data_IF_500300712311
#
_entry.id   IF_500300712311
#
_cell.length_a   1.000
_cell.length_b   1.000
_cell.length_c   1.000
_cell.angle_alpha   90.00
_cell.angle_beta   90.00
_cell.angle_gamma   90.00
#
_symmetry.space_group_name_H-M   'P 1'
#
loop_
_entity.id
_entity.type
_entity.pdbx_description
1 polymer ?
2 polymer ?
3 polymer ?
4 non-polymer ?
5 non-polymer ?
6 non-polymer ?
7 non-polymer ?
8 water ?
#
# COMPACT_ATOMS: atom_id res chain seq x y z
N UNK A 1 -12.03 -20.16 -4.24
CA UNK A 1 -12.56 -18.78 -4.49
C UNK A 1 -11.84 -18.03 -5.66
N UNK A 2 -11.76 -16.69 -5.58
CA UNK A 2 -11.23 -15.86 -6.67
C UNK A 2 -9.70 -15.95 -6.78
N UNK A 3 -9.10 -14.92 -7.39
CA UNK A 3 -7.61 -14.88 -7.58
C UNK A 3 -6.90 -14.38 -6.35
N UNK A 4 -5.61 -14.72 -6.25
CA UNK A 4 -4.81 -14.33 -5.09
C UNK A 4 -3.42 -14.01 -5.50
N UNK A 5 -2.73 -13.22 -4.71
CA UNK A 5 -1.38 -12.80 -4.96
C UNK A 5 -0.46 -12.92 -3.77
N UNK A 6 0.82 -13.15 -4.04
CA UNK A 6 1.88 -12.98 -3.05
C UNK A 6 2.82 -11.93 -3.61
N UNK A 7 3.17 -10.92 -2.82
CA UNK A 7 4.03 -9.85 -3.30
C UNK A 7 5.02 -9.43 -2.21
N UNK A 8 6.25 -9.15 -2.63
CA UNK A 8 7.25 -8.59 -1.80
C UNK A 8 7.67 -7.20 -2.34
N UNK A 9 7.81 -6.24 -1.42
CA UNK A 9 8.16 -4.84 -1.70
C UNK A 9 9.40 -4.47 -0.95
N UNK A 10 10.37 -3.85 -1.64
CA UNK A 10 11.61 -3.52 -0.99
C UNK A 10 11.95 -2.10 -1.34
N UNK A 11 12.39 -1.35 -0.32
CA UNK A 11 12.88 0.03 -0.51
C UNK A 11 14.22 0.20 0.17
N UNK A 12 15.16 0.75 -0.59
CA UNK A 12 16.46 1.13 -0.02
C UNK A 12 16.73 2.56 -0.27
N UNK A 13 17.17 3.28 0.80
CA UNK A 13 17.42 4.71 0.68
C UNK A 13 18.84 5.00 1.15
N UNK A 14 19.67 5.59 0.30
CA UNK A 14 21.04 5.84 0.67
C UNK A 14 21.17 6.95 1.73
N UNK A 15 22.21 6.86 2.56
CA UNK A 15 22.44 7.82 3.62
C UNK A 15 23.87 8.30 3.39
N UNK A 16 24.05 9.30 2.56
CA UNK A 16 25.38 9.76 2.16
C UNK A 16 26.18 10.38 3.36
N UNK A 17 25.52 10.91 4.39
CA UNK A 17 26.24 11.48 5.47
C UNK A 17 26.95 10.50 6.43
N UNK A 18 26.33 9.35 6.57
CA UNK A 18 26.94 8.34 7.46
C UNK A 18 26.16 7.05 7.31
N UNK A 19 26.90 5.95 7.10
CA UNK A 19 26.38 4.64 7.23
C UNK A 19 25.75 4.01 6.04
N UNK A 20 25.02 2.92 6.28
CA UNK A 20 24.43 2.09 5.22
C UNK A 20 23.09 2.64 4.81
N UNK A 21 22.52 2.14 3.71
CA UNK A 21 21.19 2.52 3.33
C UNK A 21 20.14 2.08 4.30
N UNK A 22 19.05 2.83 4.46
CA UNK A 22 17.87 2.30 5.14
C UNK A 22 17.18 1.27 4.22
N UNK A 23 16.86 0.09 4.73
CA UNK A 23 16.24 -0.94 3.88
C UNK A 23 15.01 -1.44 4.63
N UNK A 24 13.88 -1.42 3.90
CA UNK A 24 12.62 -1.91 4.46
C UNK A 24 12.00 -2.84 3.43
N UNK A 25 11.66 -4.05 3.89
CA UNK A 25 11.04 -5.09 3.09
C UNK A 25 9.76 -5.50 3.75
N UNK A 26 8.71 -5.61 2.91
CA UNK A 26 7.39 -6.08 3.42
C UNK A 26 6.89 -7.18 2.49
N UNK A 27 6.21 -8.18 3.04
CA UNK A 27 5.58 -9.21 2.24
C UNK A 27 4.07 -9.23 2.47
N UNK A 28 3.29 -9.41 1.39
CA UNK A 28 1.82 -9.48 1.43
C UNK A 28 1.30 -10.70 0.78
N UNK A 29 0.20 -11.21 1.33
CA UNK A 29 -0.69 -12.16 0.60
C UNK A 29 -1.94 -11.33 0.37
N UNK A 30 -2.34 -11.10 -0.87
CA UNK A 30 -3.47 -10.20 -1.15
C UNK A 30 -3.20 -8.88 -0.47
N UNK A 31 -4.16 -8.40 0.30
CA UNK A 31 -4.04 -7.12 1.02
C UNK A 31 -3.62 -7.25 2.47
N UNK A 32 -3.05 -8.39 2.84
CA UNK A 32 -2.65 -8.67 4.18
C UNK A 32 -1.10 -8.74 4.24
N UNK A 33 -0.53 -7.84 5.03
CA UNK A 33 0.94 -7.89 5.29
C UNK A 33 1.20 -9.06 6.19
N UNK A 34 2.24 -9.85 5.87
CA UNK A 34 2.55 -10.99 6.75
C UNK A 34 3.98 -11.04 7.30
N UNK A 35 4.89 -10.33 6.68
CA UNK A 35 6.27 -10.25 7.17
C UNK A 35 6.84 -8.90 6.93
N UNK A 36 7.84 -8.54 7.75
CA UNK A 36 8.61 -7.27 7.56
C UNK A 36 10.08 -7.55 7.87
N UNK A 37 10.94 -6.74 7.26
CA UNK A 37 12.30 -6.58 7.71
C UNK A 37 12.55 -5.08 7.66
N UNK A 38 13.23 -4.55 8.68
CA UNK A 38 13.66 -3.16 8.68
C UNK A 38 15.07 -3.14 9.19
N UNK A 39 15.96 -2.64 8.36
CA UNK A 39 17.37 -2.56 8.82
C UNK A 39 17.56 -1.73 10.06
N UNK A 40 16.67 -0.83 10.44
CA UNK A 40 16.81 -0.06 11.66
C UNK A 40 16.19 -0.69 12.89
N UNK A 41 15.49 -1.83 12.73
CA UNK A 41 14.89 -2.51 13.87
C UNK A 41 15.95 -3.35 14.60
N UNK A 42 15.66 -3.72 15.83
CA UNK A 42 16.66 -4.34 16.66
C UNK A 42 16.88 -5.79 16.32
N UNK A 43 15.84 -6.49 15.84
CA UNK A 43 15.96 -7.94 15.68
C UNK A 43 16.96 -8.36 14.60
N UNK A 44 17.11 -7.57 13.58
CA UNK A 44 17.86 -7.97 12.39
C UNK A 44 17.37 -9.31 11.84
N UNK A 45 16.08 -9.54 11.98
CA UNK A 45 15.45 -10.76 11.47
C UNK A 45 14.24 -10.37 10.63
N UNK A 46 13.89 -11.26 9.71
CA UNK A 46 12.52 -11.23 9.15
C UNK A 46 11.55 -11.52 10.32
N UNK A 47 10.49 -10.69 10.41
CA UNK A 47 9.56 -10.73 11.55
C UNK A 47 8.17 -11.02 11.02
N UNK A 48 7.35 -11.73 11.80
CA UNK A 48 5.97 -11.98 11.46
C UNK A 48 5.10 -10.75 11.65
N UNK A 49 4.12 -10.57 10.76
CA UNK A 49 3.13 -9.50 10.88
C UNK A 49 1.72 -10.02 10.64
N UNK A 50 1.51 -11.34 10.65
CA UNK A 50 0.16 -11.95 10.71
C UNK A 50 0.24 -13.20 11.54
N UNK A 51 -0.81 -13.58 12.24
CA UNK A 51 -0.69 -14.78 13.09
C UNK A 51 -0.42 -16.06 12.39
N UNK A 52 -0.98 -16.25 11.19
CA UNK A 52 -0.85 -17.49 10.47
C UNK A 52 0.56 -17.81 9.92
N UNK A 53 1.45 -16.82 9.92
CA UNK A 53 2.84 -17.09 9.56
C UNK A 53 3.68 -17.53 10.78
N UNK A 54 3.19 -17.24 11.98
CA UNK A 54 3.97 -17.56 13.21
C UNK A 54 4.24 -19.04 13.41
N UNK A 55 3.40 -19.87 12.84
CA UNK A 55 3.60 -21.31 12.94
C UNK A 55 4.79 -21.83 12.12
N UNK A 56 5.34 -21.04 11.18
CA UNK A 56 6.47 -21.56 10.42
C UNK A 56 7.65 -21.71 11.39
N UNK A 57 8.46 -22.70 11.13
CA UNK A 57 9.53 -23.08 12.07
C UNK A 57 10.80 -22.32 11.81
N UNK A 58 11.81 -22.58 12.65
CA UNK A 58 13.03 -21.84 12.58
C UNK A 58 13.76 -21.94 11.25
N UNK A 59 13.72 -23.08 10.54
CA UNK A 59 14.41 -23.17 9.28
C UNK A 59 13.80 -22.08 8.33
N UNK A 60 12.49 -21.87 8.41
CA UNK A 60 11.83 -20.90 7.57
C UNK A 60 12.33 -19.50 7.92
N UNK A 61 12.33 -19.16 9.20
CA UNK A 61 12.72 -17.81 9.60
C UNK A 61 14.18 -17.54 9.29
N UNK A 62 15.02 -18.54 9.55
CA UNK A 62 16.46 -18.38 9.16
C UNK A 62 16.64 -18.15 7.67
N UNK A 63 15.90 -18.91 6.86
CA UNK A 63 16.04 -18.80 5.41
C UNK A 63 15.54 -17.47 4.92
N UNK A 64 14.41 -17.01 5.45
CA UNK A 64 13.88 -15.74 5.03
C UNK A 64 14.76 -14.58 5.47
N UNK A 65 15.36 -14.69 6.63
CA UNK A 65 16.27 -13.66 7.10
C UNK A 65 17.53 -13.64 6.23
N UNK A 66 18.06 -14.82 5.91
CA UNK A 66 19.23 -14.94 5.05
C UNK A 66 18.96 -14.25 3.70
N UNK A 67 17.82 -14.58 3.07
CA UNK A 67 17.49 -14.00 1.77
C UNK A 67 17.31 -12.49 1.85
N UNK A 68 16.62 -12.02 2.86
CA UNK A 68 16.30 -10.60 2.90
C UNK A 68 17.55 -9.75 3.20
N UNK A 69 18.44 -10.29 3.98
CA UNK A 69 19.72 -9.61 4.27
C UNK A 69 20.58 -9.54 3.03
N UNK A 70 20.64 -10.66 2.29
CA UNK A 70 21.39 -10.64 1.03
C UNK A 70 20.81 -9.65 0.05
N UNK A 71 19.48 -9.56 0.02
CA UNK A 71 18.83 -8.63 -0.86
C UNK A 71 19.24 -7.19 -0.49
N UNK A 72 19.24 -6.92 0.82
CA UNK A 72 19.66 -5.59 1.25
C UNK A 72 21.03 -5.22 0.81
N UNK A 73 21.94 -6.17 0.82
CA UNK A 73 23.28 -5.92 0.34
C UNK A 73 23.32 -5.68 -1.16
N UNK A 74 22.48 -6.43 -1.90
CA UNK A 74 22.40 -6.18 -3.34
C UNK A 74 21.95 -4.75 -3.60
N UNK A 75 20.96 -4.26 -2.84
CA UNK A 75 20.53 -2.87 -3.06
C UNK A 75 21.58 -1.89 -2.66
N UNK A 76 22.36 -2.23 -1.62
CA UNK A 76 23.49 -1.38 -1.22
C UNK A 76 24.47 -1.19 -2.43
N UNK A 77 24.84 -2.29 -3.03
CA UNK A 77 25.66 -2.23 -4.17
C UNK A 77 25.03 -1.41 -5.29
N UNK A 78 23.78 -1.72 -5.59
CA UNK A 78 23.07 -1.03 -6.69
C UNK A 78 23.04 0.46 -6.51
N UNK A 79 22.83 0.92 -5.28
CA UNK A 79 22.85 2.35 -5.04
C UNK A 79 24.17 3.01 -5.48
N UNK A 80 25.28 2.36 -5.17
CA UNK A 80 26.56 2.81 -5.68
C UNK A 80 26.69 2.71 -7.19
N UNK A 81 26.27 1.57 -7.75
CA UNK A 81 26.35 1.35 -9.20
C UNK A 81 25.57 2.39 -9.99
N UNK A 82 24.31 2.56 -9.59
CA UNK A 82 23.43 3.45 -10.28
C UNK A 82 23.88 4.91 -10.15
N UNK A 83 24.41 5.31 -8.98
CA UNK A 83 24.93 6.68 -8.82
C UNK A 83 26.04 6.86 -9.90
N UNK A 84 26.84 5.83 -10.12
CA UNK A 84 27.88 5.91 -11.17
C UNK A 84 27.27 5.95 -12.57
N UNK A 85 26.31 5.05 -12.85
CA UNK A 85 25.69 5.05 -14.18
C UNK A 85 25.10 6.38 -14.55
N UNK A 86 24.54 7.08 -13.57
CA UNK A 86 23.87 8.34 -13.78
C UNK A 86 24.79 9.56 -13.56
N UNK A 87 26.07 9.31 -13.26
CA UNK A 87 27.06 10.36 -13.00
C UNK A 87 26.55 11.36 -11.93
N UNK A 88 25.97 10.83 -10.87
CA UNK A 88 25.49 11.64 -9.75
C UNK A 88 26.54 11.80 -8.65
N UNK A 89 26.35 12.86 -7.88
CA UNK A 89 27.22 13.21 -6.79
C UNK A 89 27.09 12.17 -5.70
N UNK A 90 28.14 12.02 -4.92
CA UNK A 90 28.07 11.25 -3.69
C UNK A 90 27.29 11.94 -2.58
N UNK A 91 26.92 13.19 -2.77
CA UNK A 91 26.32 13.96 -1.75
C UNK A 91 24.84 13.72 -1.47
N UNK A 92 24.11 13.27 -2.47
CA UNK A 92 22.65 13.15 -2.32
C UNK A 92 22.17 11.75 -1.93
N UNK A 93 20.98 11.70 -1.35
CA UNK A 93 20.32 10.46 -1.10
C UNK A 93 19.49 10.02 -2.31
N UNK A 94 19.54 8.75 -2.56
CA UNK A 94 18.77 8.14 -3.67
C UNK A 94 18.03 6.89 -3.20
N UNK A 95 17.10 6.43 -4.04
CA UNK A 95 16.19 5.33 -3.70
C UNK A 95 16.15 4.24 -4.73
N UNK A 96 16.23 3.00 -4.27
CA UNK A 96 15.98 1.83 -5.10
C UNK A 96 14.67 1.21 -4.56
N UNK A 97 13.81 0.76 -5.47
CA UNK A 97 12.61 -0.02 -5.09
C UNK A 97 12.54 -1.23 -5.98
N UNK A 98 12.12 -2.37 -5.40
CA UNK A 98 11.89 -3.59 -6.18
C UNK A 98 10.55 -4.17 -5.66
N UNK A 99 9.73 -4.70 -6.56
CA UNK A 99 8.56 -5.45 -6.18
C UNK A 99 8.57 -6.71 -7.03
N UNK A 100 8.25 -7.86 -6.42
CA UNK A 100 8.05 -9.07 -7.25
C UNK A 100 6.99 -9.91 -6.61
N UNK A 101 6.45 -10.81 -7.39
CA UNK A 101 5.42 -11.70 -6.86
C UNK A 101 4.70 -12.51 -7.94
N UNK A 102 3.71 -13.24 -7.47
CA UNK A 102 2.99 -14.14 -8.34
C UNK A 102 1.53 -14.11 -7.98
N UNK A 103 0.69 -14.33 -8.96
CA UNK A 103 -0.75 -14.47 -8.80
C UNK A 103 -1.15 -15.91 -9.16
N UNK A 104 -2.20 -16.40 -8.49
CA UNK A 104 -2.91 -17.60 -8.85
C UNK A 104 -4.31 -17.16 -9.24
N UNK A 105 -4.87 -17.86 -10.22
CA UNK A 105 -6.15 -17.48 -10.77
C UNK A 105 -7.26 -18.21 -10.06
N UNK A 106 -8.42 -18.15 -10.70
CA UNK A 106 -9.61 -18.73 -10.23
C UNK A 106 -9.56 -20.24 -10.24
N UNK A 107 -8.63 -20.81 -11.03
CA UNK A 107 -8.41 -22.25 -11.08
C UNK A 107 -7.38 -22.69 -10.02
N UNK A 108 -6.82 -21.74 -9.24
CA UNK A 108 -5.86 -22.00 -8.14
C UNK A 108 -4.45 -22.38 -8.73
N UNK A 109 -4.27 -22.11 -10.01
CA UNK A 109 -2.99 -22.34 -10.63
C UNK A 109 -2.36 -21.04 -10.97
N UNK A 110 -1.07 -21.12 -11.29
CA UNK A 110 -0.34 -19.97 -11.70
C UNK A 110 -1.10 -19.17 -12.76
N UNK A 111 -1.18 -17.87 -12.56
CA UNK A 111 -1.79 -16.87 -13.48
C UNK A 111 -0.75 -15.91 -14.06
N UNK A 112 0.07 -15.30 -13.23
CA UNK A 112 1.10 -14.41 -13.73
C UNK A 112 2.17 -14.20 -12.70
N UNK A 113 3.37 -13.78 -13.15
CA UNK A 113 4.45 -13.36 -12.30
C UNK A 113 4.90 -11.96 -12.70
N UNK A 114 5.61 -11.33 -11.79
CA UNK A 114 6.13 -9.97 -12.04
C UNK A 114 7.36 -9.69 -11.23
N UNK A 115 8.19 -8.82 -11.77
CA UNK A 115 9.37 -8.34 -11.10
C UNK A 115 9.72 -6.99 -11.69
N UNK A 116 9.63 -5.94 -10.88
CA UNK A 116 9.83 -4.57 -11.37
C UNK A 116 10.83 -3.90 -10.42
N UNK A 117 11.60 -3.00 -10.98
CA UNK A 117 12.66 -2.28 -10.27
C UNK A 117 12.64 -0.81 -10.71
N UNK A 118 12.80 0.06 -9.71
CA UNK A 118 12.77 1.54 -9.92
C UNK A 118 13.96 2.23 -9.23
N UNK A 119 14.43 3.31 -9.84
CA UNK A 119 15.47 4.18 -9.26
C UNK A 119 14.93 5.55 -9.18
N UNK A 120 15.05 6.13 -7.98
CA UNK A 120 14.49 7.44 -7.70
C UNK A 120 13.00 7.61 -8.12
N UNK A 121 12.25 6.53 -7.92
CA UNK A 121 10.84 6.55 -8.12
C UNK A 121 10.34 6.49 -9.56
N UNK A 122 11.25 6.15 -10.49
CA UNK A 122 10.95 6.03 -11.89
C UNK A 122 11.26 4.59 -12.33
N UNK A 123 10.46 4.08 -13.27
CA UNK A 123 10.79 2.72 -13.84
C UNK A 123 12.24 2.66 -14.21
N UNK A 124 12.86 1.52 -13.91
CA UNK A 124 14.22 1.28 -14.38
C UNK A 124 14.26 0.04 -15.26
N UNK A 125 13.96 -1.13 -14.62
CA UNK A 125 13.91 -2.35 -15.45
C UNK A 125 12.77 -3.23 -14.92
N UNK A 126 12.12 -3.93 -15.80
CA UNK A 126 11.00 -4.80 -15.43
C UNK A 126 11.01 -6.06 -16.29
N UNK A 127 10.59 -7.14 -15.66
CA UNK A 127 10.37 -8.36 -16.41
C UNK A 127 9.06 -8.28 -17.14
N UNK A 128 9.03 -8.70 -18.40
CA UNK A 128 7.79 -8.70 -19.13
C UNK A 128 6.90 -9.83 -18.65
N UNK A 129 5.63 -9.80 -19.07
CA UNK A 129 4.70 -10.80 -18.63
C UNK A 129 5.06 -12.20 -19.06
N UNK A 130 5.74 -12.31 -20.21
CA UNK A 130 6.26 -13.60 -20.60
C UNK A 130 7.35 -14.24 -19.70
N UNK A 131 7.88 -13.48 -18.77
CA UNK A 131 8.88 -13.93 -17.86
C UNK A 131 10.16 -14.35 -18.57
N UNK A 132 10.34 -13.82 -19.78
CA UNK A 132 11.50 -14.17 -20.59
C UNK A 132 12.32 -13.02 -21.07
N UNK A 133 11.81 -11.81 -20.96
CA UNK A 133 12.39 -10.64 -21.59
C UNK A 133 12.17 -9.47 -20.70
N UNK A 134 13.04 -8.47 -20.87
CA UNK A 134 13.12 -7.31 -19.97
C UNK A 134 12.78 -6.02 -20.69
N UNK A 135 12.18 -5.10 -19.95
CA UNK A 135 11.89 -3.71 -20.43
C UNK A 135 12.89 -2.82 -19.65
N UNK A 136 13.77 -2.14 -20.35
CA UNK A 136 14.80 -1.26 -19.78
C UNK A 136 14.41 0.16 -20.22
N UNK A 137 14.28 1.03 -19.23
CA UNK A 137 13.80 2.40 -19.55
C UNK A 137 14.74 3.32 -20.21
N UNK A 138 16.04 3.14 -19.98
CA UNK A 138 17.04 4.05 -20.46
C UNK A 138 18.38 3.30 -20.60
N UNK A 139 19.45 4.00 -20.91
CA UNK A 139 20.70 3.28 -21.27
C UNK A 139 21.43 2.71 -20.03
N UNK A 140 21.16 3.27 -18.84
CA UNK A 140 21.62 2.69 -17.61
C UNK A 140 20.95 1.34 -17.40
N UNK A 141 19.62 1.32 -17.48
CA UNK A 141 18.90 0.07 -17.36
C UNK A 141 19.26 -0.88 -18.47
N UNK A 142 19.60 -0.37 -19.67
CA UNK A 142 20.01 -1.25 -20.74
C UNK A 142 21.30 -2.02 -20.31
N UNK A 143 22.20 -1.35 -19.61
CA UNK A 143 23.43 -1.99 -19.15
C UNK A 143 23.06 -3.14 -18.19
N UNK A 144 22.17 -2.86 -17.25
CA UNK A 144 21.65 -3.90 -16.34
C UNK A 144 21.01 -5.03 -17.10
N UNK A 145 20.19 -4.72 -18.12
CA UNK A 145 19.56 -5.73 -18.92
C UNK A 145 20.57 -6.66 -19.54
N UNK A 146 21.66 -6.10 -20.10
CA UNK A 146 22.63 -7.01 -20.75
C UNK A 146 23.24 -7.90 -19.68
N UNK A 147 23.52 -7.34 -18.49
CA UNK A 147 24.07 -8.10 -17.27
C UNK A 147 23.19 -9.29 -16.92
N UNK A 148 21.93 -9.00 -16.92
CA UNK A 148 20.94 -9.99 -16.45
C UNK A 148 20.61 -10.98 -17.53
N UNK A 149 20.68 -10.63 -18.78
CA UNK A 149 20.52 -11.60 -19.85
C UNK A 149 21.65 -12.59 -19.82
N UNK A 150 22.86 -12.07 -19.61
CA UNK A 150 24.02 -12.98 -19.69
C UNK A 150 24.02 -14.00 -18.56
N UNK A 151 23.53 -13.58 -17.41
CA UNK A 151 23.40 -14.38 -16.21
C UNK A 151 22.10 -15.19 -16.19
N UNK A 152 21.29 -15.21 -17.25
CA UNK A 152 20.00 -16.00 -17.22
C UNK A 152 19.11 -15.71 -16.03
N UNK A 153 19.02 -14.44 -15.64
CA UNK A 153 18.25 -14.06 -14.50
C UNK A 153 16.74 -14.27 -14.72
N UNK A 154 16.27 -14.03 -15.94
CA UNK A 154 14.85 -14.24 -16.24
C UNK A 154 14.48 -15.70 -16.06
N UNK A 155 15.31 -16.61 -16.49
CA UNK A 155 15.02 -18.08 -16.35
C UNK A 155 14.88 -18.43 -14.88
N UNK A 156 15.80 -17.90 -14.04
CA UNK A 156 15.78 -18.18 -12.60
C UNK A 156 14.54 -17.63 -11.97
N UNK A 157 14.18 -16.38 -12.31
CA UNK A 157 12.96 -15.81 -11.78
C UNK A 157 11.74 -16.54 -12.25
N UNK A 158 11.69 -16.94 -13.54
CA UNK A 158 10.51 -17.61 -14.06
C UNK A 158 10.29 -18.90 -13.30
N UNK A 159 11.34 -19.68 -13.11
CA UNK A 159 11.22 -20.91 -12.35
C UNK A 159 10.64 -20.67 -10.94
N UNK A 160 11.09 -19.64 -10.26
CA UNK A 160 10.52 -19.30 -8.95
C UNK A 160 9.05 -18.90 -9.08
N UNK A 161 8.79 -17.96 -9.97
CA UNK A 161 7.44 -17.39 -10.08
C UNK A 161 6.37 -18.37 -10.51
N UNK A 162 6.69 -19.33 -11.34
CA UNK A 162 5.74 -20.35 -11.77
C UNK A 162 5.63 -21.52 -10.82
N UNK A 163 6.61 -21.70 -9.93
CA UNK A 163 6.66 -22.90 -9.13
C UNK A 163 6.66 -22.57 -7.65
N UNK A 164 7.83 -22.38 -7.05
CA UNK A 164 7.98 -22.09 -5.65
C UNK A 164 7.02 -20.96 -5.14
N UNK A 165 6.94 -19.84 -5.84
CA UNK A 165 6.12 -18.74 -5.43
C UNK A 165 4.68 -19.17 -5.26
N UNK A 166 4.10 -19.84 -6.23
CA UNK A 166 2.70 -20.20 -6.12
C UNK A 166 2.48 -21.36 -5.16
N UNK A 167 3.48 -22.19 -4.97
CA UNK A 167 3.35 -23.29 -3.99
C UNK A 167 3.27 -22.67 -2.58
N UNK A 168 4.15 -21.69 -2.29
CA UNK A 168 4.10 -21.04 -0.97
C UNK A 168 2.85 -20.15 -0.79
N UNK A 169 2.43 -19.49 -1.84
CA UNK A 169 1.17 -18.70 -1.79
C UNK A 169 0.01 -19.62 -1.41
N UNK A 170 -0.05 -20.81 -2.03
CA UNK A 170 -1.14 -21.75 -1.75
C UNK A 170 -1.03 -22.25 -0.30
N UNK A 171 0.19 -22.51 0.19
CA UNK A 171 0.36 -22.94 1.56
C UNK A 171 -0.18 -21.83 2.53
N UNK A 172 0.25 -20.59 2.31
CA UNK A 172 -0.15 -19.46 3.17
C UNK A 172 -1.68 -19.33 3.14
N UNK A 173 -2.28 -19.44 1.93
CA UNK A 173 -3.74 -19.31 1.80
C UNK A 173 -4.50 -20.33 2.58
N UNK A 174 -3.99 -21.58 2.67
CA UNK A 174 -4.61 -22.58 3.46
C UNK A 174 -4.35 -22.36 4.96
N UNK A 175 -3.12 -22.06 5.33
CA UNK A 175 -2.80 -21.96 6.74
C UNK A 175 -3.48 -20.72 7.38
N UNK A 176 -3.65 -19.67 6.60
CA UNK A 176 -4.35 -18.45 7.02
C UNK A 176 -5.80 -18.35 6.55
N UNK A 177 -6.41 -19.46 6.12
CA UNK A 177 -7.71 -19.40 5.40
C UNK A 177 -8.79 -18.71 6.20
N UNK A 178 -8.79 -18.82 7.53
CA UNK A 178 -9.85 -18.21 8.33
C UNK A 178 -10.00 -16.74 8.05
N UNK A 179 -8.88 -16.07 7.73
CA UNK A 179 -8.96 -14.66 7.32
C UNK A 179 -8.67 -14.47 5.83
N UNK A 180 -7.66 -15.15 5.29
CA UNK A 180 -7.20 -14.89 3.93
C UNK A 180 -8.27 -15.31 2.91
N UNK A 181 -9.08 -16.33 3.22
CA UNK A 181 -10.13 -16.74 2.33
C UNK A 181 -11.54 -16.35 2.80
N UNK A 182 -11.57 -15.41 3.75
CA UNK A 182 -12.83 -14.74 4.13
C UNK A 182 -12.94 -13.45 3.38
N UNK A 183 -14.05 -13.21 2.72
CA UNK A 183 -14.31 -11.93 2.12
C UNK A 183 -15.18 -11.15 3.17
N UNK A 184 -14.83 -9.90 3.42
CA UNK A 184 -15.62 -9.03 4.27
C UNK A 184 -16.28 -8.00 3.36
N UNK A 185 -17.57 -8.18 3.13
CA UNK A 185 -18.31 -7.28 2.29
C UNK A 185 -18.42 -5.94 2.96
N UNK A 186 -18.46 -4.87 2.18
CA UNK A 186 -18.58 -3.57 2.81
C UNK A 186 -19.89 -3.43 3.61
N UNK A 187 -19.76 -2.78 4.76
CA UNK A 187 -20.91 -2.34 5.56
C UNK A 187 -21.20 -0.91 5.03
N UNK A 188 -22.37 -0.75 4.45
CA UNK A 188 -22.71 0.46 3.73
C UNK A 188 -23.79 1.25 4.38
N UNK A 189 -23.78 2.57 4.17
CA UNK A 189 -24.85 3.41 4.62
C UNK A 189 -24.70 4.75 3.91
N UNK A 190 -25.71 5.60 3.99
CA UNK A 190 -25.67 6.91 3.36
C UNK A 190 -25.91 7.98 4.41
N UNK A 191 -25.20 9.09 4.28
CA UNK A 191 -25.48 10.26 5.10
C UNK A 191 -25.92 11.42 4.22
N UNK A 192 -26.54 12.40 4.82
CA UNK A 192 -27.17 13.49 4.13
C UNK A 192 -26.70 14.81 4.83
N UNK A 193 -26.23 15.80 4.06
CA UNK A 193 -25.67 17.05 4.63
C UNK A 193 -26.22 18.20 3.79
N UNK A 194 -27.07 19.05 4.33
CA UNK A 194 -27.49 20.23 3.59
C UNK A 194 -26.27 21.13 3.30
N UNK A 195 -26.12 21.57 2.07
CA UNK A 195 -25.04 22.48 1.69
C UNK A 195 -25.57 23.91 1.53
N UNK A 196 -26.88 24.04 1.33
CA UNK A 196 -27.56 25.30 1.20
C UNK A 196 -29.05 24.99 1.37
N UNK A 197 -29.89 25.97 1.19
CA UNK A 197 -31.34 25.76 1.23
C UNK A 197 -31.80 24.92 0.04
N UNK A 198 -30.98 24.86 -1.00
CA UNK A 198 -31.38 24.32 -2.29
C UNK A 198 -30.67 23.05 -2.67
N UNK A 199 -29.59 22.74 -1.98
CA UNK A 199 -28.79 21.57 -2.32
C UNK A 199 -28.35 20.78 -1.13
N UNK A 200 -28.15 19.52 -1.33
CA UNK A 200 -27.66 18.63 -0.27
C UNK A 200 -26.57 17.70 -0.81
N UNK A 201 -25.69 17.29 0.05
CA UNK A 201 -24.71 16.28 -0.27
C UNK A 201 -25.17 14.96 0.26
N UNK A 202 -25.16 13.94 -0.60
CA UNK A 202 -25.35 12.53 -0.18
C UNK A 202 -24.00 11.88 -0.21
N UNK A 203 -23.62 11.20 0.86
CA UNK A 203 -22.35 10.54 0.94
C UNK A 203 -22.62 9.04 1.23
N UNK A 204 -22.11 8.20 0.34
CA UNK A 204 -22.26 6.74 0.41
C UNK A 204 -20.97 6.19 0.93
N UNK A 205 -21.10 5.49 2.05
CA UNK A 205 -19.99 4.96 2.83
C UNK A 205 -19.87 3.47 2.63
N UNK A 206 -18.66 2.98 2.46
CA UNK A 206 -18.35 1.54 2.46
C UNK A 206 -17.24 1.34 3.51
N UNK A 207 -17.56 0.52 4.52
CA UNK A 207 -16.68 0.39 5.68
C UNK A 207 -16.38 -1.06 5.95
N UNK A 208 -15.21 -1.27 6.53
CA UNK A 208 -14.80 -2.55 7.12
C UNK A 208 -14.75 -3.68 6.08
N UNK A 209 -14.31 -3.35 4.88
CA UNK A 209 -14.26 -4.38 3.81
C UNK A 209 -12.85 -4.93 3.58
N UNK A 210 -12.84 -6.12 2.98
CA UNK A 210 -11.63 -6.83 2.60
C UNK A 210 -12.00 -7.83 1.52
N UNK A 211 -11.28 -7.90 0.39
CA UNK A 211 -10.03 -7.12 0.08
C UNK A 211 -10.31 -5.68 -0.23
N UNK A 212 -9.27 -4.93 -0.55
CA UNK A 212 -9.40 -3.50 -0.77
C UNK A 212 -10.11 -3.09 -2.02
N UNK A 213 -10.05 -3.88 -3.08
CA UNK A 213 -10.67 -3.51 -4.33
C UNK A 213 -12.16 -3.32 -4.15
N UNK A 214 -12.68 -2.19 -4.60
CA UNK A 214 -14.09 -1.88 -4.49
C UNK A 214 -14.44 -0.88 -5.58
N UNK A 215 -15.70 -0.85 -6.00
CA UNK A 215 -16.16 0.22 -6.88
C UNK A 215 -17.44 0.81 -6.31
N UNK A 216 -17.44 2.12 -6.18
CA UNK A 216 -18.58 2.92 -5.76
C UNK A 216 -18.94 3.82 -6.93
N UNK A 217 -20.20 3.78 -7.36
CA UNK A 217 -20.66 4.71 -8.39
C UNK A 217 -22.06 5.23 -8.15
N UNK A 218 -22.25 6.50 -8.47
CA UNK A 218 -23.56 7.14 -8.33
C UNK A 218 -24.27 7.05 -9.67
N UNK A 219 -25.59 6.89 -9.60
CA UNK A 219 -26.47 6.95 -10.73
C UNK A 219 -27.56 7.98 -10.40
N UNK A 220 -28.08 8.67 -11.41
CA UNK A 220 -29.26 9.52 -11.32
C UNK A 220 -30.26 8.97 -12.30
N UNK A 221 -31.44 8.63 -11.80
CA UNK A 221 -32.48 7.99 -12.60
C UNK A 221 -31.85 6.81 -13.38
N UNK A 222 -31.06 6.02 -12.72
CA UNK A 222 -30.51 4.82 -13.37
C UNK A 222 -29.37 5.02 -14.36
N UNK A 223 -28.78 6.22 -14.48
CA UNK A 223 -27.62 6.48 -15.33
C UNK A 223 -26.43 7.00 -14.59
N UNK A 224 -25.27 6.46 -14.89
CA UNK A 224 -24.04 6.86 -14.14
C UNK A 224 -23.82 8.35 -14.20
N UNK A 225 -23.49 8.91 -13.04
CA UNK A 225 -23.16 10.32 -12.94
C UNK A 225 -21.80 10.47 -12.28
N UNK A 226 -20.91 11.24 -12.95
CA UNK A 226 -19.65 11.66 -12.33
C UNK A 226 -19.59 13.17 -12.06
N UNK A 227 -20.30 13.99 -12.78
CA UNK A 227 -20.34 15.40 -12.45
C UNK A 227 -20.92 15.61 -11.05
N UNK A 228 -20.38 16.60 -10.37
CA UNK A 228 -20.84 16.95 -9.02
C UNK A 228 -20.66 15.82 -8.03
N UNK A 229 -19.70 14.94 -8.31
CA UNK A 229 -19.33 13.87 -7.35
C UNK A 229 -17.92 14.02 -6.83
N UNK A 230 -17.67 13.35 -5.72
CA UNK A 230 -16.33 13.27 -5.11
C UNK A 230 -16.10 11.80 -4.61
N UNK A 231 -14.90 11.28 -4.76
CA UNK A 231 -14.54 9.88 -4.36
C UNK A 231 -13.24 10.01 -3.65
N UNK A 232 -13.08 9.50 -2.45
CA UNK A 232 -11.81 9.47 -1.76
C UNK A 232 -11.06 8.18 -2.13
N UNK A 233 -9.74 8.25 -2.09
CA UNK A 233 -8.89 7.08 -2.16
C UNK A 233 -9.27 6.04 -1.11
N UNK A 234 -9.29 4.76 -1.48
CA UNK A 234 -9.53 3.71 -0.54
C UNK A 234 -8.41 3.75 0.52
N UNK A 235 -8.81 3.64 1.79
CA UNK A 235 -7.91 3.88 2.91
C UNK A 235 -8.02 2.77 3.96
N UNK A 236 -6.90 2.46 4.62
CA UNK A 236 -6.90 1.39 5.60
C UNK A 236 -7.57 1.79 6.94
N UNK A 237 -8.40 0.90 7.48
CA UNK A 237 -9.01 1.22 8.79
C UNK A 237 -8.00 1.06 9.91
N UNK A 238 -6.99 0.22 9.72
CA UNK A 238 -5.99 -0.14 10.75
C UNK A 238 -6.17 -1.46 11.41
N UNK A 239 -7.33 -2.08 11.16
CA UNK A 239 -7.62 -3.44 11.66
C UNK A 239 -7.59 -4.45 10.57
N UNK A 240 -6.97 -4.15 9.46
CA UNK A 240 -6.87 -5.01 8.31
C UNK A 240 -7.92 -4.86 7.24
N UNK A 241 -8.94 -4.05 7.55
CA UNK A 241 -9.98 -3.75 6.58
C UNK A 241 -9.80 -2.35 6.04
N UNK A 242 -10.65 -1.99 5.07
CA UNK A 242 -10.57 -0.77 4.30
C UNK A 242 -11.88 -0.01 4.35
N UNK A 243 -11.78 1.25 3.93
CA UNK A 243 -12.88 2.21 3.89
C UNK A 243 -12.84 3.00 2.62
N UNK A 244 -13.99 3.44 2.17
CA UNK A 244 -14.11 4.37 1.05
C UNK A 244 -15.41 5.11 1.14
N UNK A 245 -15.49 6.30 0.57
CA UNK A 245 -16.75 6.96 0.38
C UNK A 245 -16.82 7.66 -0.95
N UNK A 246 -18.02 7.87 -1.43
CA UNK A 246 -18.33 8.67 -2.62
C UNK A 246 -19.47 9.60 -2.32
N UNK A 247 -19.47 10.82 -2.83
CA UNK A 247 -20.53 11.74 -2.52
C UNK A 247 -21.00 12.45 -3.78
N UNK A 248 -22.24 12.92 -3.74
CA UNK A 248 -22.82 13.65 -4.84
C UNK A 248 -23.61 14.80 -4.25
N UNK A 249 -23.60 15.96 -4.91
CA UNK A 249 -24.45 17.10 -4.50
C UNK A 249 -25.66 17.15 -5.45
N UNK A 250 -26.83 17.22 -4.84
CA UNK A 250 -28.12 17.06 -5.48
C UNK A 250 -29.06 18.20 -5.11
N UNK A 251 -30.05 18.46 -5.97
CA UNK A 251 -31.04 19.44 -5.58
C UNK A 251 -31.89 18.90 -4.41
N UNK A 252 -32.03 19.74 -3.38
CA UNK A 252 -32.78 19.33 -2.22
C UNK A 252 -34.23 18.96 -2.65
N UNK A 253 -34.71 17.79 -2.14
CA UNK A 253 -35.98 17.27 -2.51
C UNK A 253 -35.91 16.20 -3.61
N UNK A 254 -34.78 16.13 -4.33
CA UNK A 254 -34.60 15.15 -5.39
C UNK A 254 -33.70 13.99 -5.02
N UNK A 255 -33.39 13.82 -3.71
CA UNK A 255 -32.47 12.76 -3.24
C UNK A 255 -32.85 11.38 -3.73
N UNK A 256 -34.15 11.12 -3.84
CA UNK A 256 -34.61 9.76 -4.16
C UNK A 256 -34.29 9.32 -5.59
N UNK A 257 -33.89 10.24 -6.47
CA UNK A 257 -33.46 9.90 -7.84
C UNK A 257 -32.14 9.26 -7.91
N UNK A 258 -31.36 9.40 -6.82
CA UNK A 258 -29.93 9.07 -6.81
C UNK A 258 -29.73 7.73 -6.14
N UNK A 259 -28.90 6.90 -6.73
CA UNK A 259 -28.55 5.60 -6.13
C UNK A 259 -27.05 5.44 -6.12
N UNK A 260 -26.51 4.86 -5.02
CA UNK A 260 -25.13 4.51 -4.91
C UNK A 260 -24.99 3.03 -5.12
N UNK A 261 -24.11 2.62 -6.02
CA UNK A 261 -23.93 1.25 -6.42
C UNK A 261 -22.60 0.75 -5.96
N UNK A 262 -22.58 -0.38 -5.22
CA UNK A 262 -21.38 -0.85 -4.58
C UNK A 262 -21.05 -2.26 -5.05
N UNK A 263 -19.88 -2.40 -5.67
CA UNK A 263 -19.39 -3.67 -6.19
C UNK A 263 -18.17 -4.13 -5.39
N UNK A 264 -18.18 -5.39 -4.94
CA UNK A 264 -17.12 -5.94 -4.15
C UNK A 264 -17.17 -7.42 -4.20
N UNK A 265 -16.01 -8.06 -4.07
CA UNK A 265 -15.91 -9.50 -4.18
C UNK A 265 -16.78 -10.21 -3.15
N UNK A 266 -17.02 -9.56 -2.03
CA UNK A 266 -17.81 -10.11 -0.92
C UNK A 266 -19.30 -9.96 -1.12
N UNK A 267 -19.72 -9.36 -2.23
CA UNK A 267 -21.11 -9.11 -2.52
C UNK A 267 -21.48 -9.94 -3.75
N UNK A 268 -22.28 -10.99 -3.56
CA UNK A 268 -22.75 -11.81 -4.69
C UNK A 268 -23.43 -11.02 -5.80
N UNK A 269 -24.16 -9.99 -5.45
CA UNK A 269 -24.69 -9.04 -6.38
C UNK A 269 -24.40 -7.66 -5.83
N UNK A 270 -24.23 -6.67 -6.70
CA UNK A 270 -23.93 -5.33 -6.21
C UNK A 270 -25.05 -4.80 -5.35
N UNK A 271 -24.71 -3.97 -4.36
CA UNK A 271 -25.70 -3.31 -3.56
C UNK A 271 -26.07 -2.00 -4.18
N UNK A 272 -27.32 -1.63 -3.97
CA UNK A 272 -27.83 -0.35 -4.40
C UNK A 272 -28.37 0.37 -3.19
N UNK A 273 -27.86 1.56 -2.87
CA UNK A 273 -28.41 2.37 -1.76
C UNK A 273 -29.14 3.59 -2.33
N UNK A 274 -30.22 3.98 -1.65
CA UNK A 274 -31.05 5.13 -2.03
C UNK A 274 -31.53 5.90 -0.78
N UNK A 275 -31.45 7.22 -0.81
CA UNK A 275 -32.01 8.05 0.26
C UNK A 275 -33.52 8.18 -0.01
N UNK A 276 -34.30 7.46 0.76
CA UNK A 276 -35.75 7.57 0.68
C UNK A 276 -36.07 7.62 2.17
N UNK A 277 -35.58 8.72 2.81
CA UNK A 277 -34.83 8.87 4.08
C UNK A 277 -33.95 7.67 4.65
N UNK B 1 15.29 15.05 -9.69
CA UNK B 1 14.49 14.00 -9.03
C UNK B 1 13.01 14.36 -9.12
N UNK B 2 12.17 13.42 -9.54
CA UNK B 2 10.72 13.52 -9.29
C UNK B 2 10.46 13.74 -7.80
N UNK B 3 9.76 14.81 -7.42
CA UNK B 3 9.26 14.90 -6.00
C UNK B 3 7.73 14.95 -6.05
N UNK B 4 7.12 14.10 -5.29
CA UNK B 4 5.65 14.01 -5.23
C UNK B 4 5.18 14.28 -3.83
N UNK B 5 4.23 15.22 -3.67
CA UNK B 5 3.81 15.65 -2.33
C UNK B 5 2.73 14.70 -1.76
N UNK B 6 2.68 14.55 -0.45
CA UNK B 6 1.71 13.61 0.13
C UNK B 6 0.26 14.06 0.10
N UNK B 7 -0.59 13.12 -0.24
CA UNK B 7 -2.01 13.20 0.04
C UNK B 7 -2.19 12.77 1.46
N UNK B 8 -3.19 13.37 2.10
CA UNK B 8 -3.43 13.19 3.49
C UNK B 8 -4.92 12.97 3.72
N UNK B 9 -5.26 11.90 4.45
CA UNK B 9 -6.62 11.74 4.97
C UNK B 9 -6.51 11.54 6.48
N UNK B 10 -7.45 12.16 7.24
CA UNK B 10 -7.46 12.03 8.67
C UNK B 10 -8.87 11.52 9.03
N UNK B 11 -8.98 10.43 9.79
CA UNK B 11 -10.26 9.75 9.91
C UNK B 11 -10.19 8.81 11.10
N UNK B 12 -11.36 8.40 11.59
CA UNK B 12 -11.38 7.41 12.66
C UNK B 12 -11.62 6.00 12.07
N UNK B 13 -11.17 5.00 12.81
CA UNK B 13 -11.37 3.64 12.43
C UNK B 13 -12.87 3.29 12.44
N UNK B 14 -13.54 3.64 13.51
CA UNK B 14 -14.97 3.44 13.73
C UNK B 14 -15.73 4.74 13.68
N UNK B 15 -17.05 4.69 13.48
CA UNK B 15 -17.84 5.87 13.54
C UNK B 15 -17.63 6.55 14.86
N UNK B 16 -17.44 7.85 14.83
CA UNK B 16 -17.08 8.56 16.03
C UNK B 16 -18.30 8.82 16.90
N UNK B 17 -18.13 8.53 18.21
CA UNK B 17 -19.11 8.77 19.22
C UNK B 17 -18.39 9.26 20.50
N UNK B 18 -18.83 10.36 21.06
CA UNK B 18 -18.16 10.91 22.26
C UNK B 18 -18.14 9.98 23.43
N UNK B 19 -16.96 9.79 24.02
CA UNK B 19 -16.76 8.90 25.18
C UNK B 19 -16.40 7.49 24.86
N UNK B 20 -16.45 7.14 23.58
CA UNK B 20 -16.16 5.80 23.27
C UNK B 20 -14.85 5.77 22.58
N UNK B 21 -14.05 4.83 23.06
CA UNK B 21 -12.69 4.58 22.60
C UNK B 21 -12.73 4.27 21.10
N UNK B 22 -11.70 4.67 20.38
CA UNK B 22 -11.65 4.60 18.93
C UNK B 22 -10.15 4.68 18.56
N UNK B 23 -9.87 4.77 17.27
CA UNK B 23 -8.55 5.00 16.73
C UNK B 23 -8.58 6.12 15.74
N UNK B 24 -7.63 7.03 15.89
CA UNK B 24 -7.44 8.15 14.96
C UNK B 24 -6.31 7.79 13.96
N UNK B 25 -6.64 7.87 12.67
CA UNK B 25 -5.75 7.49 11.56
C UNK B 25 -5.36 8.74 10.77
N UNK B 26 -4.09 8.77 10.38
CA UNK B 26 -3.61 9.71 9.36
C UNK B 26 -2.96 8.89 8.27
N UNK B 27 -3.56 8.86 7.10
CA UNK B 27 -3.06 8.04 6.01
C UNK B 27 -2.42 8.99 5.03
N UNK B 28 -1.12 8.85 4.81
CA UNK B 28 -0.36 9.69 3.89
C UNK B 28 0.04 8.79 2.70
N UNK B 29 -0.17 9.25 1.51
CA UNK B 29 0.07 8.42 0.32
C UNK B 29 0.51 9.27 -0.85
N UNK B 30 1.00 8.64 -1.92
CA UNK B 30 1.34 9.33 -3.15
C UNK B 30 2.62 10.14 -3.14
N UNK B 31 3.45 9.93 -2.13
CA UNK B 31 4.65 10.75 -1.94
C UNK B 31 5.94 10.07 -2.43
N UNK B 32 6.91 10.91 -2.73
CA UNK B 32 8.24 10.45 -3.06
C UNK B 32 9.14 11.68 -2.88
N UNK B 33 10.30 11.58 -2.22
CA UNK B 33 10.88 10.38 -1.62
C UNK B 33 10.21 9.93 -0.31
N UNK B 34 10.67 8.84 0.29
CA UNK B 34 9.96 8.28 1.42
C UNK B 34 10.14 9.01 2.73
N UNK B 35 11.18 9.75 2.94
CA UNK B 35 11.36 10.40 4.26
C UNK B 35 10.17 11.37 4.45
N UNK B 36 9.51 11.26 5.59
CA UNK B 36 8.36 12.06 5.84
C UNK B 36 8.23 12.14 7.34
N UNK B 37 7.70 13.25 7.88
CA UNK B 37 7.42 13.38 9.33
C UNK B 37 5.93 13.56 9.50
N UNK B 38 5.34 12.80 10.40
CA UNK B 38 3.88 12.83 10.59
C UNK B 38 3.62 12.79 12.08
N UNK B 39 2.90 13.78 12.59
CA UNK B 39 2.46 13.77 13.96
C UNK B 39 0.93 13.88 14.01
N UNK B 40 0.35 13.22 15.02
CA UNK B 40 -1.04 13.43 15.35
C UNK B 40 -1.10 14.40 16.53
N UNK B 41 -2.03 15.34 16.41
CA UNK B 41 -2.19 16.39 17.40
C UNK B 41 -3.58 16.34 18.08
N UNK B 42 -3.57 16.69 19.36
CA UNK B 42 -4.79 16.90 20.12
C UNK B 42 -4.67 18.31 20.68
N UNK B 43 -5.63 19.15 20.28
CA UNK B 43 -5.68 20.53 20.69
C UNK B 43 -4.33 21.19 20.43
N UNK B 44 -3.82 20.92 19.24
CA UNK B 44 -2.53 21.42 18.76
C UNK B 44 -1.27 20.84 19.35
N UNK B 45 -1.38 19.85 20.23
CA UNK B 45 -0.21 19.26 20.87
C UNK B 45 0.07 17.89 20.40
N UNK B 46 1.35 17.56 20.23
CA UNK B 46 1.76 16.30 19.66
C UNK B 46 1.37 15.08 20.55
N UNK B 47 0.75 14.09 19.98
CA UNK B 47 0.46 12.81 20.66
C UNK B 47 1.72 11.91 20.63
N UNK B 48 2.14 11.45 21.79
CA UNK B 48 3.34 10.63 21.97
C UNK B 48 3.17 9.18 21.53
N UNK B 49 2.03 8.59 21.82
CA UNK B 49 1.82 7.16 21.61
C UNK B 49 1.25 6.94 20.22
N UNK B 50 1.94 7.36 19.22
CA UNK B 50 1.45 7.14 17.86
C UNK B 50 2.33 6.09 17.24
N UNK B 51 1.70 5.16 16.52
CA UNK B 51 2.42 4.08 15.80
C UNK B 51 2.19 4.25 14.30
N UNK B 52 3.00 3.55 13.49
CA UNK B 52 2.77 3.60 12.07
C UNK B 52 3.04 2.23 11.43
N UNK B 53 2.47 2.10 10.23
CA UNK B 53 2.69 0.93 9.37
C UNK B 53 4.11 0.88 8.80
N UNK B 54 4.48 -0.30 8.31
CA UNK B 54 5.74 -0.45 7.59
C UNK B 54 5.65 0.13 6.18
N UNK B 55 6.67 0.89 5.78
CA UNK B 55 6.70 1.54 4.48
C UNK B 55 6.45 0.57 3.33
N UNK B 56 5.52 0.94 2.49
CA UNK B 56 5.25 0.22 1.23
C UNK B 56 4.96 1.22 0.15
N UNK B 57 4.68 0.73 -1.07
CA UNK B 57 4.45 1.64 -2.19
C UNK B 57 3.45 1.05 -3.15
N UNK B 58 2.93 1.97 -3.96
CA UNK B 58 1.90 1.66 -4.92
C UNK B 58 2.44 1.36 -6.32
N UNK B 59 1.51 1.10 -7.24
CA UNK B 59 1.85 0.76 -8.59
C UNK B 59 2.71 1.82 -9.29
N UNK B 60 2.52 3.07 -8.95
CA UNK B 60 3.34 4.10 -9.53
C UNK B 60 4.64 4.45 -8.78
N UNK B 61 5.05 3.60 -7.84
CA UNK B 61 6.25 3.70 -7.00
C UNK B 61 6.07 4.66 -5.83
N UNK B 62 4.96 5.35 -5.75
CA UNK B 62 4.80 6.29 -4.63
C UNK B 62 4.54 5.58 -3.33
N UNK B 63 4.94 6.22 -2.22
CA UNK B 63 4.89 5.58 -0.91
C UNK B 63 3.59 5.83 -0.20
N UNK B 64 3.27 4.96 0.76
CA UNK B 64 2.16 5.22 1.68
C UNK B 64 2.47 4.66 3.05
N UNK B 65 1.87 5.34 4.06
CA UNK B 65 2.04 5.01 5.46
C UNK B 65 0.72 5.33 6.19
N UNK B 66 0.35 4.47 7.15
CA UNK B 66 -0.73 4.85 8.08
C UNK B 66 -0.08 5.12 9.44
N UNK B 67 -0.41 6.27 10.04
CA UNK B 67 -0.09 6.65 11.39
C UNK B 67 -1.35 6.62 12.24
N UNK B 68 -1.28 6.13 13.46
CA UNK B 68 -2.53 5.97 14.20
C UNK B 68 -2.29 5.98 15.69
N UNK B 69 -3.35 6.26 16.43
CA UNK B 69 -3.33 6.23 17.90
C UNK B 69 -4.71 5.96 18.42
N UNK B 70 -4.76 5.28 19.55
CA UNK B 70 -6.03 5.12 20.23
C UNK B 70 -6.41 6.52 20.64
N UNK B 71 -7.71 6.73 20.77
CA UNK B 71 -8.20 8.00 21.34
C UNK B 71 -9.65 7.84 21.70
N UNK B 72 -10.10 8.74 22.55
CA UNK B 72 -11.50 8.69 22.96
C UNK B 72 -11.99 10.04 22.59
N UNK B 73 -12.70 10.20 21.45
CA UNK B 73 -13.22 11.48 21.07
C UNK B 73 -14.25 12.11 22.02
N UNK B 74 -14.29 13.44 21.95
CA UNK B 74 -15.24 14.29 22.70
C UNK B 74 -15.84 15.44 21.84
N UNK B 75 -16.78 16.20 22.41
CA UNK B 75 -17.43 17.24 21.65
C UNK B 75 -16.47 18.39 21.36
N UNK B 76 -15.59 18.70 22.29
CA UNK B 76 -14.81 19.92 22.12
C UNK B 76 -13.34 19.67 21.82
N UNK B 77 -12.83 18.43 21.95
CA UNK B 77 -11.42 18.21 21.61
C UNK B 77 -11.25 18.22 20.11
N UNK B 78 -10.22 18.93 19.63
CA UNK B 78 -9.91 18.95 18.21
C UNK B 78 -8.70 18.04 17.97
N UNK B 79 -8.72 17.39 16.83
CA UNK B 79 -7.61 16.54 16.43
C UNK B 79 -7.15 16.91 15.05
N UNK B 80 -5.89 16.63 14.72
CA UNK B 80 -5.37 16.92 13.41
C UNK B 80 -4.16 16.06 13.13
N UNK B 81 -3.77 16.07 11.86
CA UNK B 81 -2.51 15.43 11.40
C UNK B 81 -1.60 16.51 10.84
N UNK B 82 -0.35 16.50 11.25
CA UNK B 82 0.64 17.42 10.80
C UNK B 82 1.71 16.66 10.02
N UNK B 83 1.98 17.13 8.81
CA UNK B 83 2.90 16.40 7.92
C UNK B 83 3.97 17.32 7.42
N UNK B 84 5.22 16.87 7.45
CA UNK B 84 6.32 17.59 6.75
C UNK B 84 7.00 16.63 5.77
N UNK B 85 7.42 17.16 4.65
CA UNK B 85 8.00 16.39 3.58
C UNK B 85 8.81 17.41 2.78
N UNK B 86 9.84 16.96 2.05
CA UNK B 86 10.68 17.87 1.28
C UNK B 86 9.91 18.77 0.30
N UNK B 87 8.72 18.27 -0.16
CA UNK B 87 7.83 19.04 -1.06
C UNK B 87 7.03 20.17 -0.38
N UNK B 88 7.02 20.25 0.93
CA UNK B 88 6.26 21.26 1.70
C UNK B 88 7.18 22.29 2.28
N UNK B 89 6.87 23.57 2.09
CA UNK B 89 7.73 24.60 2.57
C UNK B 89 7.52 24.81 4.07
N UNK B 90 6.33 24.46 4.58
CA UNK B 90 6.08 24.38 6.00
C UNK B 90 5.22 23.16 6.25
N UNK B 91 5.16 22.67 7.50
CA UNK B 91 4.26 21.57 7.76
C UNK B 91 2.81 21.85 7.35
N UNK B 92 2.12 20.81 6.90
CA UNK B 92 0.76 20.89 6.51
C UNK B 92 -0.06 20.28 7.63
N UNK B 93 -1.08 21.02 8.07
CA UNK B 93 -1.97 20.54 9.14
C UNK B 93 -3.33 20.28 8.51
N UNK B 94 -3.84 19.07 8.69
CA UNK B 94 -5.17 18.70 8.23
C UNK B 94 -6.02 18.32 9.46
N UNK B 95 -7.08 19.05 9.71
CA UNK B 95 -7.93 18.78 10.87
C UNK B 95 -8.83 17.57 10.61
N UNK B 96 -9.11 16.81 11.68
CA UNK B 96 -10.03 15.68 11.60
C UNK B 96 -11.43 16.22 11.53
N UNK B 97 -12.15 15.81 10.47
CA UNK B 97 -13.58 16.01 10.31
C UNK B 97 -14.30 14.66 10.44
N UNK B 98 -15.16 14.50 11.43
CA UNK B 98 -15.78 13.16 11.63
C UNK B 98 -16.72 12.64 10.52
N UNK B 99 -17.10 13.51 9.58
CA UNK B 99 -18.00 13.12 8.48
C UNK B 99 -17.23 12.78 7.20
N UNK B 100 -15.90 12.71 7.28
CA UNK B 100 -15.05 12.53 6.11
C UNK B 100 -14.06 11.36 6.17
N UNK C 1 7.39 -16.72 0.89
CA UNK C 1 8.75 -17.37 0.68
C UNK C 1 9.44 -16.62 -0.44
N UNK C 2 10.51 -15.94 -0.09
CA UNK C 2 11.25 -15.12 -1.06
C UNK C 2 12.04 -15.88 -2.11
N UNK C 3 12.25 -15.24 -3.23
CA UNK C 3 13.20 -15.69 -4.21
C UNK C 3 14.59 -15.74 -3.59
N UNK C 4 15.34 -16.71 -4.00
CA UNK C 4 16.68 -16.92 -3.46
C UNK C 4 17.52 -17.72 -4.40
N UNK C 5 18.81 -17.83 -4.09
CA UNK C 5 19.43 -17.34 -2.83
C UNK C 5 19.71 -15.82 -2.81
N UNK C 6 19.80 -15.20 -3.99
CA UNK C 6 20.01 -13.74 -4.05
C UNK C 6 19.65 -13.14 -5.41
N UNK C 7 19.40 -11.86 -5.40
CA UNK C 7 19.23 -11.13 -6.66
C UNK C 7 20.56 -10.68 -7.21
N UNK C 8 20.74 -10.70 -8.53
CA UNK C 8 21.92 -10.18 -9.14
C UNK C 8 21.99 -8.68 -8.99
N UNK C 9 23.21 -8.17 -8.86
CA UNK C 9 23.36 -6.76 -8.85
C UNK C 9 23.01 -6.16 -10.24
N UNK C 10 22.62 -4.92 -10.16
CA UNK C 10 22.33 -4.07 -11.34
C UNK C 10 23.56 -3.61 -12.11
X LIG D 1 22.39 10.91 5.94
X LIG E 1 -1.95 0.09 6.03
X LIG E 1 -2.62 -0.26 4.80
X LIG E 1 -0.73 0.83 5.48
X LIG E 1 0.28 -0.16 5.14
X LIG F 1 22.56 -3.03 3.80
X LIG F 1 23.75 -2.21 3.66
X LIG F 1 21.45 -2.28 4.54
X LIG F 1 20.98 -1.31 3.65
X LIG G 1 -14.67 -5.31 -6.95
X LIG G 1 -15.48 -6.44 -7.19
X LIG G 1 -15.22 -4.16 -7.80
X LIG G 1 -14.25 -3.14 -7.95
X LIG H 1 -28.15 9.25 -19.10
X LIG H 1 -26.85 8.62 -19.20
X LIG H 1 -28.38 10.17 -20.27
X LIG H 1 -28.95 9.42 -21.35
X LIG I 1 -0.63 -5.75 -1.58
X LIG I 1 -0.15 -6.37 -2.78
X LIG I 1 0.10 -4.47 -1.30
X LIG I 1 0.06 -3.76 -2.55
X LIG J 1 5.37 -25.23 -0.21
X LIG J 1 5.78 -26.24 -1.09
X LIG J 1 3.99 -25.63 0.21
X LIG J 1 4.01 -25.81 1.59
X LIG K 1 25.22 4.15 -19.42
X LIG K 1 25.62 3.07 -18.54
X LIG K 1 24.39 5.22 -18.69
X LIG K 1 24.06 6.34 -19.55
X LIG L 1 -0.18 -1.71 10.01
X LIG L 1 -0.08 -2.24 8.63
X LIG L 1 -1.41 -0.83 10.14
X LIG L 1 -2.06 -1.04 11.38
X LIG M 1 16.23 11.15 -16.27
X LIG M 1 15.63 9.88 -15.83
X LIG M 1 17.13 11.72 -15.16
X LIG M 1 18.12 10.75 -14.76
X LIG N 1 7.26 -16.59 14.87
X LIG N 1 7.01 -17.74 15.67
X LIG N 1 8.77 -16.53 14.68
X LIG N 1 9.25 -15.27 15.12
X LIG O 1 17.15 -20.53 -2.40
X LIG O 1 17.70 -20.04 -1.38
X LIG O 1 18.09 -21.47 -3.18
X LIG O 1 17.45 -21.80 -4.45
X LIG P 1 1.03 -11.55 14.27
X LIG P 1 2.47 -11.81 14.21
X LIG P 1 0.75 -10.28 15.05
X LIG P 1 1.65 -9.24 14.61
X LIG Q 1 4.26 1.48 -13.33
X LIG Q 1 5.12 0.34 -13.14
X LIG Q 1 5.09 2.76 -13.25
X LIG Q 1 4.27 3.89 -12.94
X LIG R 1 23.93 3.30 10.01
X LIG R 1 24.40 2.39 9.02
X LIG R 1 22.83 4.11 9.42
X LIG R 1 22.05 3.46 8.31
X LIG S 1 16.31 -4.68 -26.80
X LIG S 1 17.38 -5.21 -25.97
X LIG S 1 16.29 -3.13 -26.80
X LIG S 1 15.48 -2.61 -27.81
X LIG S 1 15.63 -2.57 -25.58
X LIG S 1 16.08 -3.14 -24.36
X LIG T 1 -4.39 -5.33 12.00
X LIG T 1 -3.84 -5.08 10.67
X LIG T 1 -5.05 -6.73 12.15
X LIG T 1 -4.07 -7.77 11.94
X LIG T 1 -5.60 -7.01 13.55
X LIG T 1 -6.90 -6.46 13.82
X LIG U 1 12.19 -25.57 11.37
X LIG U 1 11.68 -26.16 10.20
X LIG U 1 10.48 -25.35 9.71
X LIG U 1 10.83 -24.35 8.75
X LIG U 1 11.14 -24.97 7.42
X LIG U 1 10.50 -24.42 6.11
X LIG U 1 11.38 -24.31 4.97
X LIG U 1 12.10 -23.13 4.85
X LIG U 1 13.52 -23.25 4.25
X LIG U 1 14.10 -21.95 3.87
X LIG U 1 14.97 -21.78 2.69
X LIG U 1 14.92 -20.44 1.89
X LIG U 1 15.00 -20.38 0.40
X LIG V 1 -5.82 1.38 0.95
X LIG V 1 -5.84 1.28 -0.50
X LIG V 1 -5.57 -0.09 -1.11
X LIG V 1 -4.55 -0.70 -0.31
X LIG V 1 -3.99 -1.93 -0.81
X LIG V 1 -3.24 -2.72 0.26
X LIG V 1 -2.40 -1.87 1.11
X LIG V 1 -1.88 -2.45 2.33
X LIG V 1 -2.68 -3.65 2.88
X LIG V 1 -3.07 -3.64 4.28
X LIG V 1 -2.15 -3.74 5.40
X LIG V 1 -1.61 -5.15 5.56
X LIG V 1 -2.09 -5.99 6.58
X LIG W 1 18.16 7.00 -22.86
X LIG W 1 19.36 7.58 -22.63
X LIG W 1 19.46 7.74 -21.13
X LIG W 1 20.14 6.78 -20.63
X LIG W 1 20.48 6.99 -19.19
X LIG W 1 19.74 8.15 -18.54
X LIG W 1 20.49 9.19 -17.84
X LIG W 1 19.72 10.18 -17.09
X LIG W 1 20.58 11.40 -16.73
X LIG W 1 20.51 12.68 -17.36
X LIG W 1 20.55 13.66 -16.34
X LIG W 1 21.93 13.76 -15.66
X LIG W 1 22.23 12.54 -14.94
X LIG X 1 -29.80 4.52 2.72
X LIG X 1 -28.65 4.01 3.40
X LIG X 1 -28.41 4.00 4.90
X LIG X 1 -28.29 5.15 5.72
X LIG X 1 -29.45 5.56 6.51
X LIG X 1 -29.04 5.95 7.96
X LIG X 1 -29.82 7.01 8.58
X LIG X 1 -29.67 7.13 10.02
X LIG X 1 -30.47 6.04 10.79
X LIG X 1 -29.77 5.24 11.77
X LIG X 1 -28.34 4.88 11.77
X LIG X 1 -27.52 5.86 12.65
X LIG X 1 -26.30 5.36 13.27
X LIG Y 1 13.00 -11.80 16.58
X LIG Y 1 12.19 -10.68 16.20
X LIG Y 1 10.72 -11.08 16.02
X LIG Y 1 10.58 -12.22 15.17
X LIG Y 1 11.66 -12.56 14.25
X LIG Y 1 11.48 -13.90 13.57
X LIG Y 1 12.70 -14.56 13.19
X LIG Y 1 13.26 -15.32 14.36
X LIG Y 1 12.58 -16.70 14.53
X LIG Y 1 13.47 -17.82 14.85
X LIG Y 1 12.93 -19.09 14.66
X LIG Y 1 11.73 -19.37 15.56
X LIG Y 1 10.90 -20.39 15.00
X LIG Z 1 6.72 17.57 11.48
X LIG Z 1 6.23 18.89 11.27
X LIG Z 1 5.54 16.59 11.40
X LIG Z 1 4.59 16.95 12.40
X LIG AA 1 11.06 14.67 5.81
X LIG AA 1 12.25 14.37 6.55
X LIG AA 1 10.94 16.14 5.62
X LIG AA 1 10.17 16.66 6.72
X LIG BA 1 -6.11 20.40 16.18
X LIG BA 1 -5.34 20.03 16.96
X LIG BA 1 -6.06 21.45 15.21
X LIG BA 1 -4.79 22.05 14.78
X LIG CA 1 -18.27 14.34 24.85
X LIG CA 1 -18.62 15.64 24.37
X LIG CA 1 -17.77 14.14 26.26
X LIG CA 1 -16.55 14.81 26.54
X LIG CA 1 -17.71 12.61 26.39
X LIG CA 1 -16.64 12.12 27.21
X LIG DA 1 -24.77 4.81 10.56
X LIG DA 1 -23.77 4.97 11.58
X LIG DA 1 -22.42 4.56 11.02
X LIG DA 1 -22.37 3.11 10.94
X LIG DA 1 -21.20 2.63 10.30
X LIG DA 1 -21.03 1.15 10.55
X LIG DA 1 -19.86 0.83 11.32
X LIG DA 1 -19.59 -0.54 11.24
X LIG DA 1 -18.73 -0.69 10.01
X LIG DA 1 -17.38 -0.44 10.37
X LIG DA 1 -17.19 0.88 10.80
X LIG DA 1 -15.79 1.31 10.39
X LIG DA 1 -15.76 2.74 10.39
X LIG EA 1 2.36 -5.10 -11.67
X LIG EA 1 1.82 -6.31 -11.11
X LIG EA 1 0.66 -6.01 -10.15
X LIG EA 1 0.74 -4.66 -9.67
X LIG EA 1 1.33 -4.57 -8.38
X LIG EA 1 1.87 -3.16 -8.09
X LIG EA 1 1.90 -3.04 -6.66
X LIG EA 1 2.41 -1.81 -6.10
X LIG EA 1 3.95 -1.49 -6.32
X LIG EA 1 4.54 -1.86 -7.57
X LIG EA 1 5.37 -0.91 -8.28
X LIG EA 1 5.44 -1.31 -9.71
X LIG EA 1 4.15 -1.02 -10.32
X LIG FA 1 12.42 6.81 4.32
X LIG FA 1 12.56 5.66 5.25
X LIG FA 1 11.17 5.36 5.94
X LIG FA 1 10.64 6.73 5.90
X LIG FA 1 9.28 7.16 5.96
X LIG FA 1 9.01 7.77 7.39
X LIG FA 1 8.27 7.05 8.42
X LIG FA 1 8.07 5.59 8.24
X LIG FA 1 9.23 4.58 8.44
X LIG FA 1 9.18 3.36 7.68
X LIG FA 1 8.26 2.22 8.08
X LIG FA 1 8.95 0.89 7.91
X LIG FA 1 9.30 -0.03 9.07
X LIG GA 1 -13.50 10.08 10.89
X LIG GA 1 -14.08 9.82 9.70
X LIG GA 1 -14.61 8.37 9.92
X LIG GA 1 -13.94 7.20 9.34
X LIG GA 1 -15.01 6.31 9.08
X LIG GA 1 -15.66 6.12 10.45
X LIG GA 1 -16.75 5.25 10.47
X LIG GA 1 -17.91 5.34 9.63
X LIG GA 1 -19.11 6.27 9.97
X LIG GA 1 -19.13 7.09 8.82
X LIG GA 1 -18.91 8.43 9.30
X LIG GA 1 -20.22 9.14 9.03
X LIG GA 1 -21.34 8.26 9.16
X LIG HA 1 -22.27 -3.96 11.58
X LIG HA 1 -22.54 -2.66 11.86
X LIG HA 1 -22.51 -2.53 13.37
X LIG HA 1 -23.15 -1.30 13.61
X LIG HA 1 -22.34 -0.39 14.35
X LIG HA 1 -21.82 0.75 13.55
X LIG HA 1 -21.72 1.87 14.32
X LIG HA 1 -22.39 3.03 13.89
X LIG HA 1 -22.28 4.14 14.90
X LIG HA 1 -23.37 4.00 15.79
X LIG HA 1 -23.47 5.08 16.70
X LIG HA 1 -24.85 5.78 16.64
X LIG HA 1 -25.98 5.11 15.98
X LIG IA 1 -12.04 15.15 0.42
X LIG IA 1 -11.80 14.75 1.81
X LIG IA 1 -10.58 13.84 2.02
X LIG IA 1 -10.98 12.54 2.59
X LIG IA 1 -10.80 12.13 3.96
X LIG IA 1 -10.62 13.18 5.03
X LIG IA 1 -9.33 13.67 5.58
X LIG IA 1 -9.54 15.08 5.82
X LIG IA 1 -10.33 15.60 7.06
X LIG IA 1 -10.64 14.72 8.19
X LIG IA 1 -11.85 14.04 7.88
X LIG IA 1 -11.90 12.51 7.97
X LIG IA 1 -12.64 12.01 9.10
X LIG JA 1 13.70 -21.09 -6.75
X LIG JA 1 12.47 -21.74 -7.11
X LIG JA 1 13.44 -20.35 -5.44
X LIG JA 1 14.02 -19.05 -5.50
X LIG JA 1 14.05 -20.77 -4.15
X LIG JA 1 13.54 -19.63 -3.41
#
# INVERSE_FOLDING_TARGET
MGSHSMRYFFTSVSRPGRGEPRFIAVGYVDDTQFVRFDSDAASQRMEPRAPWIEQEGPEYWDGETRKVKAHSQTHRVDLGTLRGYYNQSEAGSHTVQRMYGCDVGSDWRFLRGYHQYAYDGKDYIALKEDLRSWTAADMAAQTTKHKWEAAHVAEQLRAYLEGTCVEWLRRYLENGKETLQRTDAPKTHMTHHAVSDHEATLRCWALSFYPAEITLTWQRDGEDQTQDTELVETRPAGDGTFQKWAAVVVPSGQEQRYTCHVQHEGLPKPLTLRWEP
MIQRTPKIQVYSRHPAENGKSNFLNCYVSGFHPSDIEVDLLKNGERIEKVEHSDLSFSKDWSFYLLYYTEFTPTEKDEYACRVNHVTLSQPKIVKWDRDM
YQFGPDFPIA
BR BR
EDO C1 O1 C2 O2
EDO C1 O1 C2 O2
EDO C1 O1 C2 O2
EDO C1 O1 C2 O2
EDO C1 O1 C2 O2
EDO C1 O1 C2 O2
EDO C1 O1 C2 O2
EDO C1 O1 C2 O2
EDO C1 O1 C2 O2
EDO C1 O1 C2 O2
EDO C1 O1 C2 O2
EDO C1 O1 C2 O2
EDO C1 O1 C2 O2
EDO C1 O1 C2 O2
GOL C1 O1 C2 O2 C3 O3
GOL C1 O1 C2 O2 C3 O3
PG4 O1 C1 C2 O2 C3 C4 O3 C5 C6 O4 C7 C8 O5
PG4 O1 C1 C2 O2 C3 C4 O3 C5 C6 O4 C7 C8 O5
PG4 O1 C1 C2 O2 C3 C4 O3 C5 C6 O4 C7 C8 O5
PG4 O1 C1 C2 O2 C3 C4 O3 C5 C6 O4 C7 C8 O5
PG4 O1 C1 C2 O2 C3 C4 O3 C5 C6 O4 C7 C8 O5
EDO C1 O1 C2 O2
EDO C1 O1 C2 O2
EDO C1 O1 C2 O2
GOL C1 O1 C2 O2 C3 O3
PG4 O1 C1 C2 O2 C3 C4 O3 C5 C6 O4 C7 C8 O5
PG4 O1 C1 C2 O2 C3 C4 O3 C5 C6 O4 C7 C8 O5
PG4 O1 C1 C2 O2 C3 C4 O3 C5 C6 O4 C7 C8 O5
PG4 O1 C1 C2 O2 C3 C4 O3 C5 C6 O4 C7 C8 O5
PG4 O1 C1 C2 O2 C3 C4 O3 C5 C6 O4 C7 C8 O5
PG4 O1 C1 C2 O2 C3 C4 O3 C5 C6 O4 C7 C8 O5
GOL C1 O1 C2 O2 C3 O3
#
